data_IF_594005777329
#
_entry.id   IF_594005777329
#
_cell.length_a   1.000
_cell.length_b   1.000
_cell.length_c   1.000
_cell.angle_alpha   90.00
_cell.angle_beta   90.00
_cell.angle_gamma   90.00
#
_symmetry.space_group_name_H-M   'P 1'
#
loop_
_entity.id
_entity.type
_entity.pdbx_description
1 polymer ?
#
# COMPACT_ATOMS: atom_id res chain seq x y z
N UNK A 1 -16.44 26.18 12.66
CA UNK A 1 -15.81 24.86 12.86
C UNK A 1 -14.62 23.97 12.24
N UNK A 2 -14.42 23.70 11.51
CA UNK A 2 -13.32 23.69 10.45
C UNK A 2 -11.71 24.35 11.32
N UNK A 3 -11.71 25.61 10.91
CA UNK A 3 -10.51 26.12 11.43
C UNK A 3 -9.84 26.21 12.47
N UNK A 4 -11.29 26.31 13.20
CA UNK A 4 -10.88 26.02 15.50
C UNK A 4 -10.30 24.97 15.20
N UNK A 5 -10.49 23.48 14.93
CA UNK A 5 -10.63 22.42 14.77
C UNK A 5 -9.13 22.27 14.52
N UNK A 6 -8.58 22.93 13.21
CA UNK A 6 -7.43 23.26 12.48
C UNK A 6 -6.19 23.90 13.60
N UNK A 7 -6.72 24.78 14.43
CA UNK A 7 -5.72 25.34 15.30
C UNK A 7 -5.44 25.00 16.54
N UNK A 8 -6.88 23.76 16.93
CA UNK A 8 -6.13 23.40 18.27
C UNK A 8 -5.66 21.73 17.93
N UNK A 9 -5.93 21.41 16.51
CA UNK A 9 -4.63 20.52 16.46
C UNK A 9 -3.11 20.64 15.93
N UNK A 10 -3.26 22.42 15.55
CA UNK A 10 -1.82 22.54 15.40
C UNK A 10 -1.23 22.97 16.57
N UNK A 11 -1.92 23.38 17.49
CA UNK A 11 -1.58 23.72 19.46
C UNK A 11 -1.39 22.29 19.59
N UNK A 12 -1.76 21.45 19.68
CA UNK A 12 -1.48 20.05 20.77
C UNK A 12 -0.26 19.59 19.65
N UNK A 13 -0.39 19.18 18.25
CA UNK A 13 1.05 18.97 17.83
C UNK A 13 2.40 19.49 18.01
N UNK A 14 1.96 21.04 18.35
CA UNK A 14 3.30 21.65 18.93
C UNK A 14 3.70 21.76 20.25
N UNK A 15 2.97 21.39 20.90
CA UNK A 15 2.74 21.41 22.38
C UNK A 15 3.57 19.92 22.95
N UNK A 16 2.88 18.93 22.22
CA UNK A 16 3.76 17.42 22.03
C UNK A 16 4.92 17.01 21.18
N UNK A 17 5.22 18.42 20.22
CA UNK A 17 6.29 17.97 19.79
C UNK A 17 7.62 18.72 20.86
N UNK A 18 6.99 20.03 21.33
CA UNK A 18 7.71 20.58 22.51
C UNK A 18 8.03 19.75 23.15
N UNK A 19 7.26 19.26 24.13
CA UNK A 19 7.12 18.20 25.08
C UNK A 19 8.35 17.07 24.84
N UNK A 20 8.17 16.33 23.60
CA UNK A 20 9.28 15.42 23.70
C UNK A 20 10.45 15.65 23.15
N UNK A 21 10.69 17.06 22.23
CA UNK A 21 12.08 16.90 21.68
C UNK A 21 12.64 18.44 22.26
N UNK A 22 12.07 19.35 23.37
CA UNK A 22 12.65 19.90 23.85
C UNK A 22 12.66 19.50 25.53
N UNK A 23 11.53 19.28 26.07
CA UNK A 23 11.14 18.80 27.45
C UNK A 23 12.15 17.72 27.91
N UNK A 24 11.97 17.05 27.18
CA UNK A 24 11.95 15.50 27.68
C UNK A 24 13.99 15.52 27.83
N UNK A 25 14.48 15.99 26.46
CA UNK A 25 15.80 16.66 26.86
C UNK A 25 16.28 17.66 27.34
N UNK A 26 15.17 18.49 28.08
CA UNK A 26 15.95 19.40 28.88
C UNK A 26 15.86 18.71 30.60
N UNK A 27 14.93 17.64 30.84
CA UNK A 27 14.93 17.34 31.89
C UNK A 27 16.09 15.97 31.76
N UNK A 28 16.43 15.57 31.16
CA UNK A 28 17.53 14.46 30.65
C UNK A 28 18.87 15.37 30.99
N UNK A 29 18.59 16.92 31.01
CA UNK A 29 20.26 17.60 31.22
C UNK A 29 19.67 18.33 32.66
N UNK A 30 19.02 18.51 33.07
CA UNK A 30 19.37 19.51 34.19
C UNK A 30 18.71 18.67 35.56
N UNK A 31 18.01 17.93 35.72
CA UNK A 31 17.70 17.31 37.02
C UNK A 31 19.45 15.97 36.96
N UNK A 32 19.92 16.80 38.49
CA UNK A 32 20.73 15.70 38.64
C UNK A 32 20.47 14.53 39.97
N UNK A 33 19.87 14.11 39.26
CA UNK A 33 19.62 12.27 39.53
C UNK A 33 20.78 11.46 38.96
N UNK A 34 20.92 10.87 39.95
CA UNK A 34 22.02 9.39 39.42
C UNK A 34 21.08 8.51 38.86
N UNK A 35 21.39 7.63 37.39
CA UNK A 35 21.09 6.63 37.32
C UNK A 35 20.70 6.75 35.59
N UNK A 36 20.80 7.58 35.02
CA UNK A 36 20.62 7.47 33.60
C UNK A 36 22.17 7.53 32.70
N UNK A 37 22.53 6.62 32.54
CA UNK A 37 23.90 6.68 31.63
C UNK A 37 24.11 7.68 30.65
N UNK A 38 25.17 8.32 30.73
CA UNK A 38 25.43 9.25 29.45
C UNK A 38 25.30 8.40 28.28
N UNK A 39 25.89 7.28 28.09
CA UNK A 39 25.54 6.61 26.46
C UNK A 39 23.52 6.38 26.10
N UNK A 40 22.98 6.22 27.26
CA UNK A 40 21.61 6.12 27.25
C UNK A 40 20.98 7.50 26.69
N UNK A 41 21.03 8.44 27.28
CA UNK A 41 21.19 10.09 27.12
C UNK A 41 21.44 10.05 25.47
N UNK A 42 22.73 10.07 25.19
CA UNK A 42 22.92 10.08 23.44
C UNK A 42 21.72 9.28 22.72
N UNK A 43 22.01 7.92 23.02
CA UNK A 43 20.88 7.24 22.38
C UNK A 43 19.50 7.75 22.28
N UNK A 44 18.85 8.69 23.44
CA UNK A 44 17.28 9.19 23.15
C UNK A 44 17.85 10.06 22.62
N UNK A 45 18.70 11.05 22.55
CA UNK A 45 18.75 12.50 21.56
C UNK A 45 18.86 11.65 20.16
N UNK A 46 19.93 10.70 20.13
CA UNK A 46 20.11 10.29 18.54
C UNK A 46 18.65 9.88 18.17
N UNK A 47 17.88 8.58 18.66
CA UNK A 47 16.44 8.53 18.10
C UNK A 47 15.53 9.08 18.21
N UNK A 48 15.29 10.24 19.23
CA UNK A 48 14.55 11.25 18.66
C UNK A 48 14.95 12.49 17.39
N UNK A 49 15.82 12.89 17.54
CA UNK A 49 16.75 13.64 16.57
C UNK A 49 16.66 12.59 15.08
N UNK A 50 16.88 11.58 15.02
CA UNK A 50 16.91 10.49 13.95
C UNK A 50 15.14 10.54 13.40
N UNK A 51 14.51 10.60 14.28
CA UNK A 51 12.89 10.08 14.25
C UNK A 51 12.49 11.53 13.21
N UNK A 52 12.67 12.55 13.85
CA UNK A 52 12.55 14.20 13.26
C UNK A 52 13.14 14.40 12.26
N UNK A 53 14.26 14.15 12.05
CA UNK A 53 15.11 13.98 10.53
C UNK A 53 14.14 13.17 9.73
N UNK A 54 13.85 11.95 10.24
CA UNK A 54 13.61 11.07 8.62
C UNK A 54 11.47 11.97 8.41
N UNK A 55 10.91 12.43 9.25
CA UNK A 55 10.16 13.07 9.29
C UNK A 55 9.78 14.16 8.41
N UNK A 56 10.85 14.92 8.79
CA UNK A 56 11.33 16.06 7.89
C UNK A 56 11.70 15.82 6.70
N UNK A 57 12.63 14.56 6.27
CA UNK A 57 12.92 14.19 5.08
C UNK A 57 11.43 14.17 3.90
N UNK A 58 10.58 13.27 4.71
CA UNK A 58 9.70 12.37 3.96
C UNK A 58 8.63 13.68 4.30
N UNK A 59 8.48 14.24 4.65
CA UNK A 59 7.70 15.85 4.90
C UNK A 59 7.45 16.69 3.61
N UNK A 60 9.45 17.14 2.98
CA UNK A 60 9.89 17.31 2.38
C UNK A 60 9.57 16.53 0.79
N UNK A 61 9.83 15.48 0.72
CA UNK A 61 9.53 14.43 -0.19
C UNK A 61 7.78 14.31 -0.76
N UNK A 62 6.95 14.31 0.60
CA UNK A 62 5.39 14.68 0.22
C UNK A 62 5.29 15.77 -0.93
N UNK A 63 6.10 16.74 -0.87
CA UNK A 63 5.41 17.84 -1.65
C UNK A 63 6.18 17.66 -3.04
N UNK A 64 7.34 16.88 -3.11
CA UNK A 64 7.61 16.52 -4.23
C UNK A 64 6.81 15.76 -5.21
N UNK A 65 5.83 14.51 -4.28
CA UNK A 65 5.42 13.44 -4.75
C UNK A 65 3.58 13.77 -4.94
N UNK A 66 3.64 15.05 -4.55
CA UNK A 66 2.24 15.60 -5.78
C UNK A 66 2.28 15.79 -7.35
N UNK A 67 3.91 15.03 -7.43
CA UNK A 67 3.96 15.50 -8.94
C UNK A 67 4.08 14.41 -10.06
N UNK A 68 4.00 12.94 -9.02
CA UNK A 68 4.45 11.79 -9.73
C UNK A 68 3.47 10.73 -9.94
N UNK A 69 1.82 11.17 -10.54
CA UNK A 69 1.10 9.94 -11.42
C UNK A 69 2.12 9.60 -12.48
N UNK A 70 3.09 8.83 -12.25
CA UNK A 70 3.77 7.54 -13.16
C UNK A 70 2.20 6.75 -13.82
N UNK A 71 2.06 7.37 -14.65
CA UNK A 71 0.64 6.54 -15.66
C UNK A 71 1.08 4.94 -16.05
N UNK A 72 0.84 4.06 -15.22
CA UNK A 72 1.32 2.75 -15.59
C UNK A 72 0.71 2.28 -17.07
N UNK A 73 2.31 2.37 -17.47
CA UNK A 73 2.22 1.65 -18.76
C UNK A 73 1.06 0.79 -19.07
N UNK A 74 -0.02 0.88 -19.00
CA UNK A 74 -1.05 -0.47 -19.83
C UNK A 74 -0.97 -0.40 -21.34
N UNK A 75 0.25 -0.87 -21.50
CA UNK A 75 0.39 -1.79 -22.88
C UNK A 75 -0.29 -2.91 -22.60
N UNK A 76 -1.96 -3.05 -22.57
CA UNK A 76 -2.39 -4.18 -22.86
C UNK A 76 -2.23 -5.04 -23.75
N UNK A 77 -1.25 -5.89 -23.56
CA UNK A 77 -1.07 -6.80 -24.51
C UNK A 77 -2.56 -7.66 -24.55
N UNK A 78 -3.69 -7.52 -25.57
CA UNK A 78 -4.70 -7.99 -25.39
C UNK A 78 -4.45 -9.21 -25.62
N UNK A 79 -5.19 -9.84 -23.98
CA UNK A 79 -5.16 -11.27 -24.20
C UNK A 79 -6.35 -12.67 -24.67
N UNK A 80 -5.54 -12.98 -25.83
CA UNK A 80 -6.77 -14.26 -26.43
C UNK A 80 -8.07 -14.67 -25.84
N UNK A 81 -8.06 -14.15 -24.26
CA UNK A 81 -9.40 -14.46 -23.51
C UNK A 81 -9.30 -13.34 -22.93
N UNK A 82 -10.81 -13.09 -23.38
CA UNK A 82 -11.48 -11.84 -22.45
C UNK A 82 -11.78 -11.73 -21.09
N UNK A 83 -11.96 -10.81 -20.71
CA UNK A 83 -11.63 -10.46 -19.15
C UNK A 83 -13.13 -9.37 -18.89
N UNK A 84 -14.24 -10.21 -18.19
CA UNK A 84 -15.27 -9.46 -17.85
C UNK A 84 -15.59 -9.60 -16.05
N UNK A 85 -16.15 -8.70 -15.77
CA UNK A 85 -16.63 -8.59 -14.02
C UNK A 85 -18.05 -8.48 -13.95
N UNK A 86 -18.96 -8.88 -15.47
CA UNK A 86 -19.90 -9.00 -15.60
C UNK A 86 -20.45 -10.74 -15.87
N UNK A 87 -21.42 -10.87 -15.53
CA UNK A 87 -21.81 -12.55 -15.60
C UNK A 87 -21.99 -12.79 -17.10
N UNK A 88 -22.39 -12.29 -17.86
CA UNK A 88 -22.68 -12.24 -19.05
C UNK A 88 -22.14 -11.27 -20.05
N UNK A 89 -22.15 -11.53 -21.38
CA UNK A 89 -21.68 -10.76 -22.19
C UNK A 89 -22.57 -10.64 -23.46
N UNK A 90 -22.41 -8.92 -23.31
CA UNK A 90 -23.31 -8.58 -24.32
C UNK A 90 -23.14 -8.78 -25.66
N UNK A 91 -24.10 -9.21 -26.29
CA UNK A 91 -24.22 -9.64 -28.17
C UNK A 91 -23.64 -11.26 -28.07
N UNK A 92 -23.14 -11.65 -27.13
CA UNK A 92 -22.57 -13.48 -27.38
C UNK A 92 -22.94 -14.22 -26.20
N UNK A 93 -23.44 -15.50 -26.61
CA UNK A 93 -24.06 -16.65 -25.84
C UNK A 93 -22.66 -17.40 -25.30
N UNK A 94 -22.79 -17.32 -23.83
CA UNK A 94 -22.07 -18.78 -23.24
C UNK A 94 -22.32 -20.10 -24.09
N UNK A 95 -21.29 -20.77 -24.61
CA UNK A 95 -21.68 -22.09 -25.10
C UNK A 95 -21.46 -23.35 -24.00
N UNK A 96 -20.25 -22.87 -23.53
CA UNK A 96 -19.79 -23.93 -22.53
C UNK A 96 -19.05 -23.46 -20.95
N UNK A 97 -19.58 -23.80 -19.91
CA UNK A 97 -18.72 -23.31 -18.74
C UNK A 97 -17.67 -24.29 -18.51
N UNK A 98 -16.57 -24.05 -19.00
CA UNK A 98 -14.89 -24.32 -18.09
C UNK A 98 -14.65 -24.22 -16.57
N UNK A 99 -15.38 -24.11 -16.01
CA UNK A 99 -15.26 -23.95 -14.88
C UNK A 99 -14.44 -22.75 -14.14
N UNK A 100 -13.67 -22.85 -12.87
CA UNK A 100 -13.32 -22.04 -12.15
C UNK A 100 -11.58 -21.77 -12.20
N UNK A 101 -11.37 -20.48 -12.35
CA UNK A 101 -9.94 -19.98 -12.61
C UNK A 101 -9.34 -19.27 -12.09
N UNK A 102 -8.39 -19.19 -11.43
CA UNK A 102 -8.03 -18.71 -10.28
C UNK A 102 -6.31 -17.69 -10.68
N UNK A 103 -5.66 -17.23 -9.92
CA UNK A 103 -4.51 -16.74 -9.61
C UNK A 103 -4.03 -15.75 -8.56
N UNK A 104 -3.19 -16.25 -7.52
CA UNK A 104 -2.81 -15.84 -6.87
C UNK A 104 -1.54 -15.54 -6.51
N UNK A 105 -1.17 -14.36 -5.80
CA UNK A 105 0.49 -14.00 -5.42
C UNK A 105 0.58 -13.58 -3.91
N UNK A 106 1.50 -13.37 -3.57
CA UNK A 106 2.11 -13.04 -2.17
C UNK A 106 3.07 -12.16 -2.27
N UNK A 107 2.94 -10.73 -1.51
CA UNK A 107 3.72 -9.33 -1.66
C UNK A 107 4.26 -9.00 -0.75
N UNK A 108 5.65 -8.82 -0.20
CA UNK A 108 5.93 -8.72 1.09
C UNK A 108 6.28 -6.92 0.37
N UNK A 109 6.24 -6.03 1.36
CA UNK A 109 7.36 -4.62 1.10
C UNK A 109 8.08 -5.26 2.33
N UNK A 110 9.67 -4.22 1.81
CA UNK A 110 10.58 -4.28 2.31
C UNK A 110 10.88 -2.75 3.64
N UNK A 111 11.21 -3.54 4.65
CA UNK A 111 11.16 -2.36 5.37
C UNK A 111 11.05 -0.81 5.26
N UNK A 112 12.24 -0.60 4.86
CA UNK A 112 12.65 0.30 4.40
C UNK A 112 11.28 1.74 3.83
N UNK A 113 10.61 0.56 3.11
CA UNK A 113 9.50 1.48 2.25
C UNK A 113 8.16 1.36 3.16
N UNK A 114 8.31 0.57 3.99
CA UNK A 114 7.20 0.15 5.08
C UNK A 114 7.02 1.33 5.89
N UNK A 115 9.13 1.53 6.72
CA UNK A 115 8.94 2.73 7.27
C UNK A 115 8.39 4.40 6.77
N UNK A 116 8.52 4.19 5.56
CA UNK A 116 8.06 5.66 4.78
C UNK A 116 6.72 5.62 4.78
N UNK A 117 6.62 4.61 4.44
CA UNK A 117 4.42 4.52 4.70
C UNK A 117 4.01 4.79 5.76
N UNK A 118 4.80 4.19 7.33
CA UNK A 118 4.31 4.76 8.33
C UNK A 118 4.59 6.08 8.42
N UNK A 119 5.57 6.47 7.92
CA UNK A 119 5.61 7.79 8.27
C UNK A 119 4.54 8.76 7.64
N UNK A 120 4.00 8.54 5.87
CA UNK A 120 2.92 8.98 5.20
C UNK A 120 1.49 8.69 6.36
N UNK A 121 1.64 7.91 6.90
CA UNK A 121 -0.18 7.36 7.47
C UNK A 121 -0.22 8.40 8.29
N UNK A 122 0.89 8.43 9.69
CA UNK A 122 0.79 9.34 10.27
C UNK A 122 0.54 11.08 10.33
N UNK A 123 1.25 11.30 8.82
CA UNK A 123 1.30 12.56 8.35
C UNK A 123 -0.09 12.91 7.51
N UNK A 124 -0.71 11.93 7.14
CA UNK A 124 -1.81 12.15 6.10
C UNK A 124 -1.34 12.13 4.76
N UNK A 125 -0.75 10.94 4.25
CA UNK A 125 -0.92 11.21 2.65
C UNK A 125 -1.06 9.98 2.23
N UNK A 126 -0.94 9.49 0.94
CA UNK A 126 -1.11 8.33 0.13
C UNK A 126 0.07 7.44 0.68
N UNK A 127 -0.30 5.79 1.02
CA UNK A 127 0.63 4.90 0.57
C UNK A 127 1.09 4.39 -0.94
N UNK A 128 1.73 5.50 -1.44
CA UNK A 128 2.18 4.99 -2.60
C UNK A 128 2.96 3.63 -3.30
N UNK A 129 4.00 3.33 -2.18
CA UNK A 129 4.49 2.53 -2.00
C UNK A 129 3.51 0.71 -2.29
N UNK A 130 2.85 1.19 -1.10
CA UNK A 130 1.49 -0.04 -1.24
C UNK A 130 0.69 0.27 -2.39
N UNK A 131 0.29 1.12 -2.93
CA UNK A 131 -0.23 1.08 -3.78
C UNK A 131 0.31 0.18 -4.91
N UNK A 132 1.38 0.98 -5.50
CA UNK A 132 2.43 -0.02 -6.68
C UNK A 132 2.78 -1.23 -6.37
N UNK A 133 2.77 -1.83 -5.33
CA UNK A 133 2.89 -3.69 -4.51
C UNK A 133 1.81 -3.86 -4.97
N UNK A 134 0.24 -3.33 -4.48
CA UNK A 134 -0.52 -4.05 -5.50
C UNK A 134 -1.16 -4.13 -6.64
N UNK A 135 -0.54 -3.18 -6.88
CA UNK A 135 -0.90 -3.06 -8.73
C UNK A 135 -0.19 -3.70 -9.57
N UNK A 136 1.29 -4.70 -9.27
CA UNK A 136 2.26 -5.47 -9.18
C UNK A 136 1.79 -7.03 -8.93
N UNK A 137 0.54 -7.07 -7.79
CA UNK A 137 0.33 -8.25 -7.12
C UNK A 137 -1.11 -8.74 -7.95
N UNK A 138 -1.90 -7.50 -8.30
CA UNK A 138 -2.80 -7.68 -9.29
C UNK A 138 -2.63 -8.30 -10.38
N UNK A 139 -1.45 -7.74 -11.25
CA UNK A 139 -0.95 -7.80 -12.90
C UNK A 139 -0.64 -9.41 -12.53
N UNK A 140 0.05 -10.08 -11.78
CA UNK A 140 0.68 -11.37 -11.41
C UNK A 140 -0.59 -12.54 -11.07
N UNK A 141 -1.21 -11.91 -10.38
CA UNK A 141 -2.40 -12.68 -10.18
C UNK A 141 -3.35 -12.51 -11.66
N UNK A 142 -3.43 -11.86 -12.35
CA UNK A 142 -4.12 -11.67 -13.60
C UNK A 142 -4.18 -12.45 -14.18
N UNK A 143 -2.91 -12.60 -14.58
CA UNK A 143 -1.89 -13.15 -15.71
C UNK A 143 -1.96 -14.45 -15.51
N UNK A 144 -1.63 -15.22 -13.93
CA UNK A 144 -1.54 -16.41 -13.68
C UNK A 144 -3.30 -17.17 -14.00
N UNK A 145 -4.22 -16.26 -13.64
CA UNK A 145 -5.94 -16.79 -13.21
C UNK A 145 -6.08 -16.83 -15.32
N UNK A 146 -5.58 -16.23 -16.20
CA UNK A 146 -5.58 -16.12 -17.33
C UNK A 146 -5.19 -17.34 -18.04
N UNK A 147 -3.53 -17.34 -17.63
CA UNK A 147 -2.94 -19.19 -18.36
C UNK A 147 -3.73 -20.31 -17.81
N UNK A 148 -4.55 -20.34 -16.51
CA UNK A 148 -5.23 -21.52 -16.36
C UNK A 148 -6.19 -21.61 -17.16
N UNK A 149 -7.20 -20.72 -17.79
CA UNK A 149 -7.76 -20.34 -18.85
C UNK A 149 -7.96 -20.70 -19.93
N UNK A 150 -6.67 -20.41 -20.59
CA UNK A 150 -6.43 -20.09 -22.05
C UNK A 150 -5.39 -21.79 -21.56
N UNK A 151 -5.39 -22.44 -20.76
CA UNK A 151 -5.18 -24.18 -20.62
C UNK A 151 -6.24 -24.67 -20.84
N UNK A 152 -7.74 -24.25 -20.72
CA UNK A 152 -9.08 -24.88 -20.49
C UNK A 152 -9.70 -24.68 -21.99
N UNK A 153 -8.79 -23.78 -22.82
CA UNK A 153 -9.32 -23.32 -23.91
C UNK A 153 -11.13 -22.04 -23.59
N UNK A 154 -10.50 -21.60 -23.11
CA UNK A 154 -11.69 -20.73 -22.84
C UNK A 154 -11.78 -19.47 -23.60
N UNK A 155 -12.70 -18.80 -24.19
CA UNK A 155 -12.57 -17.22 -25.09
C UNK A 155 -12.73 -16.28 -24.07
N UNK A 156 -13.23 -16.73 -22.75
CA UNK A 156 -13.52 -15.85 -21.69
C UNK A 156 -13.40 -16.11 -20.18
N UNK A 157 -13.07 -15.14 -20.00
CA UNK A 157 -13.06 -15.57 -18.16
C UNK A 157 -14.45 -14.22 -17.81
N UNK A 158 -15.31 -14.78 -17.09
CA UNK A 158 -16.97 -13.66 -16.45
C UNK A 158 -16.62 -13.93 -15.34
N UNK A 159 -17.10 -12.79 -14.52
CA UNK A 159 -17.76 -12.96 -13.41
C UNK A 159 -16.69 -12.41 -12.43
N UNK A 160 -15.27 -11.64 -12.93
CA UNK A 160 -13.54 -11.75 -12.27
C UNK A 160 -14.20 -10.61 -10.71
N UNK A 161 -12.92 -11.08 -9.68
CA UNK A 161 -13.56 -10.78 -8.53
C UNK A 161 -12.07 -10.95 -8.36
N UNK A 162 -11.60 -9.69 -7.32
CA UNK A 162 -10.76 -9.75 -6.78
C UNK A 162 -10.44 -9.51 -5.26
N UNK A 163 -9.75 -10.86 -4.46
CA UNK A 163 -9.77 -10.10 -2.97
C UNK A 163 -8.26 -10.59 -2.48
N UNK A 164 -8.37 -9.49 -1.16
CA UNK A 164 -6.88 -9.11 -0.84
C UNK A 164 -7.32 -9.94 0.60
N UNK A 165 -6.08 -10.40 1.19
CA UNK A 165 -5.49 -10.75 2.91
C UNK A 165 -4.47 -10.05 3.15
N UNK A 166 -4.40 -9.88 4.72
CA UNK A 166 -3.51 -9.50 5.37
C UNK A 166 -2.64 -11.21 5.14
N UNK A 167 -1.38 -11.00 5.29
CA UNK A 167 -0.87 -12.87 5.49
C UNK A 167 0.00 -12.63 6.94
N UNK A 168 0.64 -11.57 7.09
CA UNK A 168 2.09 -11.39 8.19
C UNK A 168 2.29 -9.49 8.16
N UNK A 169 2.58 -9.09 9.18
CA UNK A 169 2.96 -7.53 8.58
C UNK A 169 3.99 -7.37 7.23
N UNK A 170 3.74 -6.29 6.74
CA UNK A 170 3.84 -6.07 5.66
C UNK A 170 3.83 -6.58 4.35
N UNK A 171 3.00 -7.68 4.53
CA UNK A 171 2.69 -8.73 3.40
C UNK A 171 1.21 -8.81 3.41
N UNK A 172 1.14 -9.19 2.04
CA UNK A 172 -0.49 -9.51 1.46
C UNK A 172 -0.77 -10.24 0.36
N UNK A 173 -1.68 -11.16 0.54
CA UNK A 173 -2.14 -12.17 -0.49
C UNK A 173 -3.34 -10.98 -1.68
N UNK A 174 -3.09 -11.03 -2.50
CA UNK A 174 -4.18 -10.79 -3.97
C UNK A 174 -4.22 -12.08 -4.53
N UNK A 175 -5.61 -12.43 -4.61
CA UNK A 175 -6.33 -13.36 -5.35
C UNK A 175 -7.20 -12.56 -6.43
N UNK A 176 -7.00 -13.30 -7.96
CA UNK A 176 -8.20 -13.36 -8.65
C UNK A 176 -8.55 -14.69 -9.05
N UNK A 177 -10.23 -14.27 -9.33
CA UNK A 177 -10.98 -15.47 -9.76
C UNK A 177 -12.02 -15.33 -10.75
N UNK A 178 -12.52 -16.40 -11.09
CA UNK A 178 -13.84 -16.26 -12.11
C UNK A 178 -13.79 -17.09 -12.66
N UNK A 179 -14.97 -17.62 -13.75
CA UNK A 179 -15.43 -18.64 -14.28
C UNK A 179 -14.98 -18.53 -15.93
N UNK A 180 -14.40 -19.62 -16.42
CA UNK A 180 -13.76 -19.40 -17.66
C UNK A 180 -15.24 -20.29 -18.41
N UNK A 181 -15.29 -19.94 -19.85
CA UNK A 181 -16.15 -20.05 -20.70
C UNK A 181 -16.34 -19.67 -22.23
N UNK A 182 -16.74 -20.76 -22.81
CA UNK A 182 -16.84 -20.51 -24.30
C UNK A 182 -17.51 -19.63 -24.99
N UNK A 183 -17.20 -18.51 -26.11
CA UNK A 183 -18.39 -18.21 -26.75
C UNK A 183 -18.89 -18.61 -27.72
N UNK A 184 -20.03 -18.28 -28.12
CA UNK A 184 -20.53 -18.68 -29.50
C UNK A 184 -19.51 -17.93 -30.75
N UNK A 185 -19.17 -18.07 -31.72
CA UNK A 185 -18.71 -17.75 -32.81
C UNK A 185 -19.78 -16.58 -33.24
#
# INVERSE_FOLDING_TARGET
MKILRLIGSLAFVLGLFTAIFAGVPWHVIVEDDPVIPWWLRIAIFCLLGGILLVLLTVALEQRKSKTSGKEFPLAESQPGVLLLNSTDIPGRETTEILGLVKGHTIFAIWLGKDLSALVRLVLGGELTEYTEMMGRARKIATDRMIAQAEKLGADAIINIRYMTTSVVGSAAELLAYGTAVKLSR
#
